data_IF_073346907143
#
_entry.id   IF_073346907143
#
_cell.length_a   1.000
_cell.length_b   1.000
_cell.length_c   1.000
_cell.angle_alpha   90.00
_cell.angle_beta   90.00
_cell.angle_gamma   90.00
#
_symmetry.space_group_name_H-M   'P 1'
#
loop_
_entity.id
_entity.type
_entity.pdbx_description
1 polymer ?
#
# COMPACT_ATOMS: atom_id res chain seq x y z
N UNK A 1 -37.04 21.33 -52.63
CA UNK A 1 -38.06 19.93 -53.18
C UNK A 1 -36.78 19.18 -53.58
N UNK A 2 -37.30 17.79 -53.77
CA UNK A 2 -37.08 16.53 -53.50
C UNK A 2 -35.96 15.69 -52.72
N UNK A 3 -35.93 15.24 -51.33
CA UNK A 3 -36.39 13.40 -51.56
C UNK A 3 -35.52 12.57 -51.46
N UNK A 4 -35.71 11.45 -50.99
CA UNK A 4 -35.13 10.14 -51.32
C UNK A 4 -34.52 10.20 -50.01
N UNK A 5 -34.36 9.29 -48.75
CA UNK A 5 -34.54 7.53 -48.78
C UNK A 5 -33.06 6.85 -48.71
N UNK A 6 -32.91 5.84 -47.97
CA UNK A 6 -33.64 4.57 -47.06
C UNK A 6 -32.82 4.06 -46.54
N UNK A 7 -32.73 3.25 -45.69
CA UNK A 7 -32.36 2.06 -45.48
C UNK A 7 -30.69 1.99 -45.22
N UNK A 8 -30.14 0.98 -43.89
CA UNK A 8 -30.49 0.13 -43.83
C UNK A 8 -29.45 -0.49 -42.02
N UNK A 9 -30.24 -0.28 -41.21
CA UNK A 9 -29.59 -1.35 -40.29
C UNK A 9 -28.31 -2.73 -40.88
N UNK A 10 -27.46 -3.32 -40.32
CA UNK A 10 -27.10 -4.59 -40.53
C UNK A 10 -26.89 -4.30 -39.13
N UNK A 11 -27.27 -5.10 -37.95
CA UNK A 11 -26.59 -5.81 -36.72
C UNK A 11 -26.16 -6.98 -37.37
N UNK A 12 -24.95 -7.31 -37.54
CA UNK A 12 -24.14 -8.51 -37.29
C UNK A 12 -23.57 -8.82 -35.63
N UNK A 13 -24.57 -9.42 -34.68
CA UNK A 13 -24.27 -10.36 -33.84
C UNK A 13 -23.75 -11.80 -34.05
N UNK A 14 -21.86 -11.94 -34.48
CA UNK A 14 -22.06 -12.99 -34.14
C UNK A 14 -21.00 -13.29 -33.04
N UNK A 15 -21.48 -14.13 -32.26
CA UNK A 15 -20.35 -15.50 -31.91
C UNK A 15 -18.97 -15.54 -31.22
N UNK A 16 -19.51 -15.23 -29.71
CA UNK A 16 -18.45 -16.00 -28.72
C UNK A 16 -17.98 -17.09 -29.03
N UNK A 17 -16.59 -17.35 -28.76
CA UNK A 17 -16.28 -18.54 -28.82
C UNK A 17 -16.16 -19.02 -27.80
N UNK A 18 -16.30 -20.03 -27.08
CA UNK A 18 -16.16 -20.74 -25.86
C UNK A 18 -14.53 -21.12 -25.43
N UNK A 19 -14.52 -20.57 -24.19
CA UNK A 19 -13.40 -20.87 -23.77
C UNK A 19 -13.19 -22.60 -23.67
N UNK A 20 -12.06 -23.14 -24.10
CA UNK A 20 -11.42 -24.58 -23.96
C UNK A 20 -10.39 -24.16 -22.55
N UNK A 21 -10.78 -24.58 -21.13
CA UNK A 21 -9.92 -24.50 -20.44
C UNK A 21 -9.25 -26.13 -20.18
N UNK A 22 -8.30 -26.27 -20.68
CA UNK A 22 -7.62 -27.69 -19.98
C UNK A 22 -7.40 -28.02 -17.86
N UNK A 23 -8.26 -28.77 -17.58
CA UNK A 23 -8.26 -28.69 -16.57
C UNK A 23 -6.71 -29.57 -15.75
N UNK A 24 -6.93 -28.88 -14.48
CA UNK A 24 -5.55 -29.47 -13.57
C UNK A 24 -6.32 -30.23 -12.56
N UNK A 25 -6.24 -31.72 -12.48
CA UNK A 25 -6.30 -32.65 -11.22
C UNK A 25 -5.01 -32.48 -10.48
N UNK A 26 -5.51 -32.50 -9.10
CA UNK A 26 -4.50 -32.38 -8.29
C UNK A 26 -3.61 -32.35 -7.05
N UNK A 27 -4.78 -32.07 -5.93
CA UNK A 27 -4.39 -31.61 -4.83
C UNK A 27 -5.46 -32.56 -4.13
N UNK A 28 -5.32 -33.50 -2.52
CA UNK A 28 -4.09 -33.13 -1.83
C UNK A 28 -3.33 -34.32 -1.09
N UNK A 29 -2.66 -34.25 -0.43
CA UNK A 29 -1.60 -34.90 0.63
C UNK A 29 -1.33 -34.50 1.75
N UNK A 30 -2.37 -34.03 2.65
CA UNK A 30 -1.84 -33.69 4.16
C UNK A 30 -0.95 -34.53 5.06
N UNK A 31 -0.48 -34.28 5.52
CA UNK A 31 0.55 -34.99 6.53
C UNK A 31 0.55 -34.27 7.82
N UNK A 32 -0.02 -34.61 8.84
CA UNK A 32 0.36 -34.02 10.25
C UNK A 32 1.45 -34.51 11.02
N UNK A 33 2.13 -33.96 11.52
CA UNK A 33 2.97 -34.24 13.08
C UNK A 33 3.88 -33.14 13.15
N UNK A 34 3.96 -32.89 14.19
CA UNK A 34 4.10 -32.57 15.68
C UNK A 34 4.54 -31.69 16.15
N UNK A 35 3.89 -31.10 17.40
CA UNK A 35 3.92 -31.30 18.83
C UNK A 35 5.93 -30.70 19.19
N UNK A 36 5.71 -29.46 19.95
CA UNK A 36 6.83 -29.72 20.88
C UNK A 36 6.60 -27.82 21.32
N UNK A 37 5.85 -26.99 22.40
CA UNK A 37 6.99 -26.77 23.40
C UNK A 37 8.27 -26.51 23.00
N UNK A 38 8.65 -24.82 23.32
CA UNK A 38 8.11 -24.25 24.93
C UNK A 38 8.20 -22.76 24.71
N UNK A 39 7.17 -21.58 25.41
CA UNK A 39 7.93 -20.66 25.75
C UNK A 39 9.34 -20.70 26.66
N UNK A 40 9.70 -19.56 26.14
CA UNK A 40 10.56 -19.26 27.14
C UNK A 40 9.69 -17.95 27.90
N UNK A 41 9.20 -18.07 29.05
CA UNK A 41 8.48 -16.80 29.81
C UNK A 41 10.07 -16.16 30.54
N UNK A 42 9.76 -15.45 29.47
CA UNK A 42 11.07 -13.80 30.46
C UNK A 42 10.76 -13.42 31.69
N UNK A 43 11.08 -14.00 32.33
CA UNK A 43 11.05 -13.50 34.10
C UNK A 43 11.63 -12.26 33.99
N UNK A 44 10.47 -11.47 34.44
CA UNK A 44 10.71 -10.17 35.06
C UNK A 44 11.27 -10.27 36.35
N UNK A 45 12.77 -9.96 36.59
CA UNK A 45 13.50 -9.52 37.61
C UNK A 45 13.31 -8.88 38.70
N UNK A 46 12.53 -8.82 39.67
CA UNK A 46 12.21 -7.52 40.51
C UNK A 46 13.77 -7.46 41.52
N UNK A 47 14.29 -6.84 41.11
CA UNK A 47 15.37 -6.22 41.80
C UNK A 47 16.20 -5.29 41.25
N UNK A 48 15.46 -4.17 41.93
CA UNK A 48 15.89 -2.76 42.06
C UNK A 48 14.80 -2.16 43.04
N UNK A 49 15.07 -2.84 44.76
CA UNK A 49 14.19 -1.89 45.58
C UNK A 49 15.74 -2.53 46.56
N UNK A 50 15.79 -1.16 47.43
CA UNK A 50 16.76 -0.42 48.05
C UNK A 50 17.88 -0.13 47.90
N UNK A 51 17.59 1.51 47.28
CA UNK A 51 18.29 2.64 47.43
C UNK A 51 17.37 3.11 48.98
N UNK A 52 18.56 4.40 49.85
CA UNK A 52 17.99 4.75 50.96
C UNK A 52 17.85 6.66 50.37
N UNK A 53 16.88 7.09 50.72
CA UNK A 53 17.56 8.55 50.19
C UNK A 53 18.64 9.24 51.63
N UNK A 54 19.36 9.96 50.67
CA UNK A 54 20.25 10.34 51.13
C UNK A 54 19.85 12.21 51.02
N UNK A 55 20.05 12.81 51.82
CA UNK A 55 19.12 14.02 52.37
C UNK A 55 19.99 15.04 52.17
N UNK A 56 19.70 16.63 51.83
CA UNK A 56 20.82 17.10 51.74
C UNK A 56 21.54 17.99 50.03
N UNK A 57 20.77 18.65 49.17
CA UNK A 57 21.34 19.89 49.13
C UNK A 57 20.07 20.92 48.66
N UNK A 58 20.43 22.02 48.61
CA UNK A 58 19.29 23.40 48.04
C UNK A 58 19.28 23.92 46.61
N UNK A 59 17.93 24.36 46.31
CA UNK A 59 17.82 25.56 45.87
C UNK A 59 18.55 25.51 44.02
N UNK A 60 18.27 25.32 42.82
CA UNK A 60 17.74 25.61 41.45
C UNK A 60 16.12 25.75 41.11
N UNK A 61 15.70 26.79 41.32
CA UNK A 61 14.66 27.41 40.60
C UNK A 61 14.56 27.09 38.84
N UNK A 62 14.49 25.96 38.16
CA UNK A 62 14.31 25.94 36.88
C UNK A 62 13.04 25.50 36.71
N UNK A 63 12.50 26.68 35.85
CA UNK A 63 10.92 27.04 35.66
C UNK A 63 10.14 25.39 35.40
N UNK A 64 9.36 24.93 35.26
CA UNK A 64 8.47 24.13 34.85
C UNK A 64 8.14 24.37 33.42
N UNK A 65 8.85 24.08 32.58
CA UNK A 65 8.60 24.10 31.28
C UNK A 65 7.49 22.60 31.29
N UNK A 66 6.44 23.38 31.31
CA UNK A 66 4.93 22.86 30.69
C UNK A 66 4.82 23.03 29.40
N UNK A 67 5.73 22.08 28.46
CA UNK A 67 5.54 22.31 27.43
C UNK A 67 4.25 21.86 26.95
N UNK A 68 3.29 22.41 26.82
CA UNK A 68 1.87 22.56 26.20
C UNK A 68 2.10 21.38 24.98
N UNK A 69 0.95 20.65 25.67
CA UNK A 69 0.40 19.99 24.71
C UNK A 69 0.20 20.62 23.01
N UNK A 70 0.97 20.50 22.48
CA UNK A 70 0.09 20.97 20.96
C UNK A 70 -0.41 20.55 20.58
N UNK A 71 -1.85 20.93 20.66
CA UNK A 71 -2.87 20.32 19.52
C UNK A 71 -2.56 20.58 18.41
N UNK A 72 -1.80 19.25 18.15
CA UNK A 72 -1.19 18.70 16.59
C UNK A 72 -2.95 18.18 16.31
N UNK A 73 -3.41 19.02 15.49
CA UNK A 73 -5.02 19.11 14.66
C UNK A 73 -4.74 17.77 14.57
N UNK A 74 -5.46 16.55 15.15
CA UNK A 74 -5.11 15.27 14.86
C UNK A 74 -6.06 14.99 13.71
N UNK A 75 -5.06 14.74 12.30
CA UNK A 75 -5.19 14.90 10.77
C UNK A 75 -5.91 12.73 11.17
N UNK A 76 -7.18 12.96 10.90
CA UNK A 76 -7.48 11.73 10.65
C UNK A 76 -6.72 10.19 10.19
N UNK A 77 -6.12 9.37 11.22
CA UNK A 77 -5.23 8.67 10.78
C UNK A 77 -5.57 8.05 9.40
N UNK A 78 -5.20 7.86 8.38
CA UNK A 78 -5.84 7.78 7.18
C UNK A 78 -5.41 6.19 7.21
N UNK A 79 -6.76 5.52 7.11
CA UNK A 79 -6.94 4.20 7.05
C UNK A 79 -5.73 3.02 6.67
N UNK A 80 -4.77 2.60 7.92
CA UNK A 80 -3.40 1.83 7.15
C UNK A 80 -3.82 0.65 6.37
N UNK A 81 -3.24 0.10 5.51
CA UNK A 81 -2.96 -0.82 4.89
C UNK A 81 -2.40 -2.15 5.45
N UNK A 82 -2.81 -2.86 5.65
CA UNK A 82 -2.08 -4.07 6.60
C UNK A 82 -0.55 -4.26 5.73
N UNK A 83 0.34 -4.78 6.50
CA UNK A 83 1.53 -4.86 5.99
C UNK A 83 1.86 -5.75 4.38
N UNK A 84 1.08 -6.64 4.47
CA UNK A 84 1.08 -7.76 3.13
C UNK A 84 0.32 -6.83 1.90
N UNK A 85 -0.31 -5.34 2.03
CA UNK A 85 -1.22 -5.30 0.85
C UNK A 85 -0.12 -3.60 0.34
N UNK A 86 0.16 -3.23 1.64
CA UNK A 86 1.05 -2.23 1.58
C UNK A 86 2.31 -2.66 0.52
N UNK A 87 2.98 -4.18 0.93
CA UNK A 87 4.28 -4.92 0.15
C UNK A 87 3.22 -4.82 -1.29
N UNK A 88 2.56 -5.74 -1.73
CA UNK A 88 2.02 -5.83 -2.94
C UNK A 88 1.82 -4.50 -3.84
N UNK A 89 1.28 -3.52 -3.15
CA UNK A 89 0.89 -2.08 -3.36
C UNK A 89 2.67 -1.69 -4.13
N UNK A 90 3.93 -1.80 -3.06
CA UNK A 90 4.68 -1.37 -3.61
C UNK A 90 5.69 -2.15 -4.62
N UNK A 91 5.27 -3.50 -5.10
CA UNK A 91 5.68 -4.02 -5.88
C UNK A 91 4.93 -3.59 -7.24
N UNK A 92 3.81 -3.86 -6.96
CA UNK A 92 3.29 -3.13 -8.30
C UNK A 92 3.26 -1.72 -9.25
N UNK A 93 3.84 -0.53 -8.15
CA UNK A 93 4.02 0.90 -8.04
C UNK A 93 5.63 0.58 -8.83
N UNK A 94 6.56 -0.42 -8.61
CA UNK A 94 7.67 -0.29 -8.93
C UNK A 94 7.68 -1.17 -10.35
N UNK A 95 6.90 -1.88 -10.71
CA UNK A 95 6.76 -2.38 -11.83
C UNK A 95 6.14 -1.68 -12.71
N UNK A 96 4.95 -0.59 -12.73
CA UNK A 96 4.37 0.21 -13.42
C UNK A 96 5.66 1.45 -13.61
N UNK A 97 6.50 2.07 -12.88
CA UNK A 97 7.46 3.03 -13.12
C UNK A 97 8.80 2.35 -14.09
N UNK A 98 8.78 1.09 -13.90
CA UNK A 98 9.87 0.03 -14.57
C UNK A 98 9.07 -0.08 -15.65
N UNK A 99 8.16 -0.31 -16.38
CA UNK A 99 7.41 -0.28 -17.38
C UNK A 99 7.43 0.74 -18.54
N UNK A 100 7.20 1.79 -17.54
CA UNK A 100 7.54 3.48 -19.01
C UNK A 100 8.68 3.97 -18.59
N UNK A 101 9.70 2.67 -18.17
CA UNK A 101 11.24 3.15 -18.23
C UNK A 101 11.98 3.57 -17.70
N UNK A 102 11.58 4.04 -16.27
CA UNK A 102 12.40 4.58 -15.22
C UNK A 102 13.11 3.18 -13.98
N UNK A 103 14.57 3.40 -14.33
CA UNK A 103 15.15 2.59 -13.34
C UNK A 103 15.32 3.24 -11.95
N UNK A 104 15.31 2.53 -11.25
CA UNK A 104 15.12 2.56 -10.00
C UNK A 104 16.29 3.07 -9.19
N UNK A 105 17.44 3.42 -10.00
CA UNK A 105 18.68 4.42 -9.80
C UNK A 105 18.46 5.91 -10.38
N UNK A 106 17.13 6.41 -10.87
CA UNK A 106 16.73 7.40 -11.28
C UNK A 106 16.53 8.04 -10.04
N UNK A 107 17.32 9.22 -10.31
CA UNK A 107 16.48 10.48 -8.65
C UNK A 107 15.43 10.56 -8.77
N UNK A 108 14.83 10.61 -9.86
CA UNK A 108 13.03 10.84 -9.76
C UNK A 108 12.68 9.33 -9.54
N UNK A 109 13.05 8.43 -9.91
CA UNK A 109 12.47 7.04 -8.88
C UNK A 109 11.94 6.89 -7.83
N UNK A 110 12.68 7.79 -6.77
CA UNK A 110 11.66 7.66 -5.52
C UNK A 110 10.36 8.66 -5.27
N UNK A 111 10.92 9.78 -5.72
CA UNK A 111 9.86 10.82 -5.73
C UNK A 111 8.53 10.19 -6.44
N UNK A 112 8.72 9.77 -7.58
CA UNK A 112 7.48 9.25 -8.35
C UNK A 112 7.01 8.50 -7.31
N UNK A 113 7.68 7.38 -7.23
CA UNK A 113 7.78 6.43 -6.19
C UNK A 113 6.50 6.55 -5.18
N UNK A 114 7.07 7.20 -4.38
CA UNK A 114 6.11 7.83 -3.08
C UNK A 114 4.90 8.61 -3.47
N UNK A 115 4.86 9.42 -4.64
CA UNK A 115 3.62 10.37 -5.36
C UNK A 115 2.56 8.65 -6.07
N UNK A 116 2.73 8.23 -6.19
CA UNK A 116 2.14 7.20 -7.31
C UNK A 116 1.81 6.02 -5.90
N UNK A 117 2.49 5.93 -5.03
CA UNK A 117 2.33 4.91 -4.13
C UNK A 117 1.05 5.95 -2.96
N UNK A 118 1.25 7.14 -2.68
CA UNK A 118 0.23 7.67 -2.18
C UNK A 118 -1.37 8.04 -2.74
N UNK A 119 -0.97 8.36 -4.16
CA UNK A 119 -2.05 8.21 -5.03
C UNK A 119 -2.76 6.75 -5.07
N UNK A 120 -2.20 5.73 -5.05
CA UNK A 120 -2.89 4.18 -5.03
C UNK A 120 -3.23 4.00 -3.49
N UNK A 121 -2.75 4.43 -2.31
CA UNK A 121 -3.42 3.67 -1.09
C UNK A 121 -4.68 3.78 -1.08
N UNK A 122 -5.60 5.11 -1.03
CA UNK A 122 -7.09 4.56 -0.94
C UNK A 122 -7.59 3.79 -1.53
N UNK A 123 -7.25 4.01 -3.12
CA UNK A 123 -7.74 2.68 -3.86
C UNK A 123 -7.85 1.48 -3.48
N UNK A 124 -6.52 1.28 -3.39
CA UNK A 124 -5.73 0.08 -2.16
C UNK A 124 -6.77 -0.37 -1.01
N UNK A 125 -7.73 0.61 -0.47
CA UNK A 125 -8.29 -0.09 0.60
C UNK A 125 -9.72 -0.41 -0.03
N UNK A 126 -10.16 -0.15 -1.08
CA UNK A 126 -11.13 -0.32 -1.61
C UNK A 126 -11.69 -1.33 -2.22
N UNK A 127 -10.23 -2.43 -2.73
CA UNK A 127 -9.98 -3.10 -3.35
C UNK A 127 -9.52 -4.64 -2.28
N UNK A 128 -9.35 -4.03 -0.91
CA UNK A 128 -9.00 -5.23 -0.63
C UNK A 128 -10.75 -5.78 -0.18
N UNK A 129 -10.65 -7.17 -0.35
CA UNK A 129 -11.82 -8.31 -0.27
C UNK A 129 -12.51 -8.70 -1.80
N UNK A 130 -11.84 -7.79 -2.50
CA UNK A 130 -12.50 -8.03 -3.95
C UNK A 130 -12.05 -9.60 -4.32
N UNK A 131 -11.31 -10.29 -3.70
CA UNK A 131 -9.84 -11.14 -4.28
C UNK A 131 -9.61 -9.91 -5.76
N UNK A 132 -8.12 -11.11 -6.06
CA UNK A 132 -7.55 -11.03 -6.63
C UNK A 132 -6.55 -9.67 -6.67
N UNK A 133 -6.20 -9.26 -5.38
CA UNK A 133 -6.06 -7.70 -5.02
C UNK A 133 -4.81 -7.40 -5.25
N UNK A 134 -3.39 -8.30 -5.96
CA UNK A 134 -2.47 -8.05 -6.75
C UNK A 134 -2.14 -7.42 -7.98
N UNK A 135 -3.77 -7.90 -8.58
CA UNK A 135 -3.96 -7.64 -9.90
C UNK A 135 -4.74 -5.83 -9.75
N UNK A 136 -5.63 -6.34 -8.90
CA UNK A 136 -6.34 -4.63 -9.24
C UNK A 136 -4.96 -3.72 -8.52
N UNK A 137 -4.27 -4.03 -7.88
CA UNK A 137 -3.14 -3.26 -6.98
C UNK A 137 -2.48 -2.75 -8.52
N UNK A 138 -1.56 -3.77 -9.41
CA UNK A 138 -1.33 -3.70 -10.58
C UNK A 138 -1.73 -2.27 -11.45
N UNK A 139 -3.61 -2.30 -12.04
CA UNK A 139 -4.11 -2.13 -12.93
C UNK A 139 -3.98 -0.80 -12.50
N UNK A 140 -4.11 -0.04 -10.93
CA UNK A 140 -5.21 0.98 -10.15
C UNK A 140 -2.87 1.79 -10.43
N UNK A 141 -2.01 1.22 -10.19
CA UNK A 141 -0.81 1.58 -10.19
C UNK A 141 -0.74 2.17 -12.07
N UNK A 142 -0.82 1.03 -12.96
CA UNK A 142 -0.81 1.61 -14.18
C UNK A 142 -1.64 2.59 -14.94
N UNK A 143 -2.88 2.82 -14.33
CA UNK A 143 -3.46 4.04 -15.00
C UNK A 143 -2.93 5.32 -14.25
N UNK A 144 -2.08 5.58 -13.12
CA UNK A 144 -2.32 6.74 -12.42
C UNK A 144 -0.73 6.85 -12.83
N UNK A 145 0.28 5.95 -13.31
CA UNK A 145 1.81 6.23 -13.36
C UNK A 145 2.20 7.57 -14.46
N UNK A 146 1.72 7.20 -15.45
CA UNK A 146 1.32 8.24 -16.38
C UNK A 146 1.26 10.28 -15.96
N UNK A 147 0.72 9.69 -15.51
CA UNK A 147 -0.29 11.12 -14.61
C UNK A 147 1.10 11.70 -13.76
N UNK A 148 1.73 10.90 -12.60
CA UNK A 148 2.50 11.24 -11.82
C UNK A 148 3.65 11.89 -12.46
N UNK A 149 4.27 10.74 -13.44
CA UNK A 149 5.85 11.24 -14.12
C UNK A 149 5.42 12.41 -14.79
N UNK A 150 4.13 12.78 -15.39
CA UNK A 150 3.85 13.62 -16.25
C UNK A 150 3.84 15.01 -15.47
N UNK A 151 3.50 14.84 -14.10
CA UNK A 151 3.50 15.67 -13.15
C UNK A 151 4.70 16.60 -12.32
N UNK A 152 5.71 15.12 -12.77
CA UNK A 152 7.11 15.41 -11.79
C UNK A 152 7.66 16.10 -13.18
N UNK A 153 8.44 15.74 -14.13
CA UNK A 153 8.22 16.63 -15.11
C UNK A 153 7.95 17.49 -15.67
N UNK A 154 6.88 18.12 -15.55
CA UNK A 154 6.55 19.39 -15.40
C UNK A 154 6.55 20.44 -14.33
N UNK A 155 7.02 20.33 -13.12
CA UNK A 155 7.33 20.88 -12.08
C UNK A 155 9.14 20.68 -12.28
N UNK A 156 9.92 20.36 -12.81
CA UNK A 156 11.54 20.43 -12.72
C UNK A 156 11.54 20.99 -13.51
N UNK A 157 10.71 21.36 -14.61
CA UNK A 157 11.19 22.49 -15.95
C UNK A 157 10.68 23.86 -15.23
N UNK A 158 10.49 24.04 -14.25
CA UNK A 158 10.58 25.36 -13.64
C UNK A 158 11.47 25.99 -12.81
#
# INVERSE_FOLDING_TARGET
MRSGHSARLVQIATRRLPRKHPSKPGRPKRSPKKVGSEQPRKKSSLADIMKPPDLLQPAQTRGASVRANAETKRVPKPADLSYVHKQKLRVAVVEALEKEGMKMKATFFKVCFNKLFTVCRPFALDVIGQGSTSKNLEKIARAHVKQVIEFERRKNRK
#
